data_IF_947195160054
#
_entry.id   IF_947195160054
#
_cell.length_a   1.000
_cell.length_b   1.000
_cell.length_c   1.000
_cell.angle_alpha   90.00
_cell.angle_beta   90.00
_cell.angle_gamma   90.00
#
_symmetry.space_group_name_H-M   'P 1'
#
loop_
_entity.id
_entity.type
_entity.pdbx_description
1 polymer ?
#
# COMPACT_ATOMS: atom_id res chain seq x y z
N UNK A 1 8.38 -18.08 -10.20
CA UNK A 1 7.17 -18.71 -9.28
C UNK A 1 7.70 -18.63 -7.95
N UNK A 2 9.15 -17.92 -7.99
CA UNK A 2 9.77 -18.47 -6.51
C UNK A 2 10.30 -17.04 -5.56
N UNK A 3 9.78 -15.73 -5.95
CA UNK A 3 10.82 -14.68 -5.36
C UNK A 3 9.67 -13.90 -4.64
N UNK A 4 8.19 -14.39 -4.42
CA UNK A 4 7.29 -13.62 -3.17
C UNK A 4 6.66 -14.87 -2.31
N UNK A 5 7.59 -15.82 -1.91
CA UNK A 5 6.92 -17.18 -0.74
C UNK A 5 7.23 -16.39 0.50
N UNK A 6 8.31 -16.08 1.19
CA UNK A 6 8.44 -15.44 2.22
C UNK A 6 7.29 -14.19 2.76
N UNK A 7 7.37 -12.87 1.78
CA UNK A 7 6.28 -11.96 1.83
C UNK A 7 5.09 -12.62 2.43
N UNK A 8 4.25 -13.21 1.42
CA UNK A 8 3.65 -14.08 1.16
C UNK A 8 3.05 -14.89 2.54
N UNK A 9 3.74 -16.06 2.59
CA UNK A 9 4.16 -16.75 4.03
C UNK A 9 3.70 -15.49 5.14
N UNK A 10 4.53 -14.16 5.59
CA UNK A 10 4.10 -13.69 6.22
C UNK A 10 2.93 -13.06 6.47
N UNK A 11 2.26 -12.72 5.57
CA UNK A 11 0.78 -12.12 5.33
C UNK A 11 -0.34 -13.52 5.34
N UNK A 12 -0.20 -14.28 5.23
CA UNK A 12 -1.01 -15.48 5.15
C UNK A 12 -1.28 -16.33 6.08
N UNK A 13 -0.34 -16.77 7.37
CA UNK A 13 -0.22 -17.60 8.49
C UNK A 13 -0.59 -18.64 7.62
N UNK A 14 -0.36 -19.29 6.90
CA UNK A 14 -0.98 -20.95 6.61
C UNK A 14 0.26 -21.81 6.59
N UNK A 15 -0.26 -23.09 6.47
CA UNK A 15 0.50 -23.92 7.24
C UNK A 15 1.01 -25.10 6.24
N UNK A 16 2.47 -24.58 6.56
CA UNK A 16 3.78 -25.18 5.34
C UNK A 16 4.10 -26.75 6.13
N UNK A 17 4.01 -27.68 5.66
CA UNK A 17 4.37 -29.04 6.20
C UNK A 17 5.63 -29.19 6.82
N UNK A 18 6.11 -29.78 7.93
CA UNK A 18 7.76 -29.82 8.27
C UNK A 18 7.89 -30.83 7.65
N UNK A 19 8.53 -30.36 6.56
CA UNK A 19 10.31 -31.75 5.94
C UNK A 19 11.31 -31.26 6.76
N UNK A 20 12.29 -32.07 6.64
CA UNK A 20 13.58 -32.30 7.01
C UNK A 20 14.41 -30.99 7.01
N UNK A 21 14.79 -30.96 8.31
CA UNK A 21 15.75 -29.20 8.24
C UNK A 21 17.16 -29.57 7.47
N UNK A 22 17.28 -28.92 6.47
CA UNK A 22 18.27 -28.99 5.63
C UNK A 22 18.93 -27.58 5.96
N UNK A 23 20.48 -27.78 6.29
CA UNK A 23 21.30 -26.93 6.51
C UNK A 23 21.78 -26.20 4.85
N UNK A 24 21.27 -24.87 5.08
CA UNK A 24 22.07 -24.14 3.99
C UNK A 24 23.61 -23.08 3.63
N UNK A 25 24.49 -24.27 3.84
CA UNK A 25 25.47 -23.42 4.60
C UNK A 25 26.74 -24.46 4.20
N UNK A 26 28.22 -24.38 3.86
CA UNK A 26 28.98 -24.85 3.64
C UNK A 26 30.23 -24.95 5.23
N UNK A 27 30.00 -23.62 5.95
CA UNK A 27 30.73 -23.50 6.86
C UNK A 27 29.95 -22.23 7.69
N UNK A 28 30.90 -22.18 8.77
CA UNK A 28 30.76 -20.75 9.75
C UNK A 28 31.42 -20.23 9.87
N UNK A 29 31.79 -18.40 9.94
CA UNK A 29 32.57 -18.35 10.62
C UNK A 29 32.18 -17.27 11.61
N UNK A 30 32.24 -17.18 12.49
CA UNK A 30 32.08 -15.79 13.78
C UNK A 30 30.36 -16.07 13.77
N UNK A 31 29.65 -14.79 13.63
CA UNK A 31 28.06 -15.32 13.52
C UNK A 31 27.33 -15.46 12.16
N UNK A 32 28.04 -15.44 11.30
CA UNK A 32 27.89 -15.94 10.22
C UNK A 32 28.26 -17.23 9.17
N UNK A 33 26.71 -17.77 8.56
CA UNK A 33 26.94 -18.80 7.81
C UNK A 33 27.50 -18.28 6.15
N UNK A 34 28.50 -18.99 5.63
CA UNK A 34 28.42 -19.00 4.08
C UNK A 34 28.24 -20.12 3.16
N UNK A 35 28.29 -19.72 2.60
CA UNK A 35 28.23 -20.92 0.75
C UNK A 35 29.21 -20.68 -0.23
N UNK A 36 29.81 -21.79 -0.43
CA UNK A 36 31.08 -21.72 -1.51
C UNK A 36 30.12 -21.53 -2.59
N UNK A 37 29.89 -20.40 -3.41
CA UNK A 37 29.97 -19.93 -4.92
C UNK A 37 30.51 -20.28 -5.98
N UNK A 38 32.28 -20.19 -6.05
CA UNK A 38 33.34 -20.76 -6.84
C UNK A 38 34.30 -21.17 -5.98
N UNK A 39 34.68 -22.78 -6.14
CA UNK A 39 35.93 -22.91 -5.48
C UNK A 39 36.91 -22.67 -6.16
N UNK A 40 37.31 -22.37 -7.33
CA UNK A 40 38.21 -21.50 -8.22
C UNK A 40 38.65 -20.61 -8.08
N UNK A 41 37.41 -19.49 -8.41
CA UNK A 41 37.83 -18.48 -7.70
C UNK A 41 37.64 -18.21 -6.62
N UNK A 42 37.87 -18.83 -5.28
CA UNK A 42 37.91 -18.47 -4.23
C UNK A 42 36.44 -17.73 -3.69
N UNK A 43 35.32 -17.84 -3.97
CA UNK A 43 34.17 -16.93 -3.43
C UNK A 43 33.32 -17.44 -2.78
N UNK A 44 32.63 -16.99 -2.21
CA UNK A 44 31.84 -17.59 -1.27
C UNK A 44 30.26 -16.13 -0.94
N UNK A 45 29.22 -16.48 -0.53
CA UNK A 45 28.01 -15.44 -0.16
C UNK A 45 27.75 -15.81 1.24
N UNK A 46 26.98 -14.77 1.88
CA UNK A 46 26.60 -14.96 3.34
C UNK A 46 25.03 -15.27 3.01
N UNK A 47 24.81 -16.24 3.43
CA UNK A 47 23.36 -17.34 3.56
C UNK A 47 22.75 -17.66 4.93
N UNK A 48 21.71 -17.99 4.59
CA UNK A 48 20.83 -18.18 6.14
C UNK A 48 21.03 -19.28 6.40
N UNK A 49 20.97 -19.80 7.82
CA UNK A 49 21.52 -21.37 8.48
C UNK A 49 20.63 -22.06 7.61
N UNK A 50 19.51 -22.08 7.33
CA UNK A 50 17.87 -23.19 6.83
C UNK A 50 18.01 -22.75 5.86
N UNK A 51 17.26 -23.48 4.74
CA UNK A 51 16.60 -23.14 3.45
C UNK A 51 15.40 -23.05 3.79
N UNK A 52 14.90 -23.12 4.65
CA UNK A 52 13.15 -22.95 4.82
C UNK A 52 13.15 -22.47 5.83
N UNK A 53 11.85 -21.45 6.14
CA UNK A 53 11.25 -20.47 7.15
C UNK A 53 11.13 -21.41 8.66
N UNK A 54 11.34 -20.94 10.05
CA UNK A 54 10.62 -21.94 10.88
C UNK A 54 9.80 -21.57 11.24
N UNK A 55 8.62 -21.86 11.12
CA UNK A 55 7.07 -21.88 11.72
C UNK A 55 7.58 -20.70 13.18
N UNK A 56 7.68 -21.64 14.07
CA UNK A 56 7.64 -21.38 15.20
C UNK A 56 8.33 -20.20 15.60
N UNK A 57 9.05 -19.21 14.93
CA UNK A 57 9.78 -17.72 14.67
C UNK A 57 9.54 -16.87 14.10
N UNK A 58 9.14 -17.88 12.69
CA UNK A 58 9.38 -17.28 11.15
C UNK A 58 10.33 -16.93 10.88
N UNK A 59 11.47 -17.37 11.48
CA UNK A 59 13.12 -17.02 11.35
C UNK A 59 13.51 -18.01 9.80
N UNK A 60 14.81 -18.06 9.44
CA UNK A 60 15.47 -19.12 8.56
C UNK A 60 16.67 -19.50 10.26
N UNK A 61 16.40 -19.47 11.07
CA UNK A 61 17.44 -19.79 12.08
C UNK A 61 17.26 -20.35 13.42
N UNK A 62 17.96 -21.33 13.80
CA UNK A 62 17.35 -21.98 14.88
C UNK A 62 17.36 -21.16 16.01
N UNK A 63 18.91 -20.22 16.12
CA UNK A 63 18.88 -18.97 16.94
C UNK A 63 19.26 -17.79 16.07
N UNK A 64 18.15 -16.66 16.11
CA UNK A 64 18.56 -15.73 15.22
C UNK A 64 19.39 -14.56 15.65
N UNK A 65 19.86 -14.02 14.16
CA UNK A 65 21.27 -13.11 14.73
C UNK A 65 20.86 -12.07 15.52
N UNK A 66 21.67 -11.56 16.29
CA UNK A 66 22.06 -10.30 17.15
C UNK A 66 22.73 -9.56 17.43
N UNK A 67 22.69 -8.46 17.51
CA UNK A 67 23.78 -7.15 18.08
C UNK A 67 24.17 -6.52 16.57
N UNK A 68 25.58 -5.99 16.46
CA UNK A 68 25.86 -5.47 15.21
C UNK A 68 26.54 -6.98 14.59
N UNK A 69 26.49 -6.91 13.65
CA UNK A 69 26.87 -7.62 12.00
C UNK A 69 27.86 -6.79 11.38
N UNK A 70 29.48 -7.52 11.21
CA UNK A 70 30.27 -7.16 10.07
C UNK A 70 30.41 -8.19 9.12
N UNK A 71 29.75 -7.56 7.76
CA UNK A 71 30.24 -8.61 7.17
C UNK A 71 31.50 -8.67 6.68
N UNK A 72 32.80 -9.34 6.65
CA UNK A 72 33.99 -9.23 6.30
C UNK A 72 34.43 -9.49 4.94
N UNK A 73 35.37 -8.77 4.40
CA UNK A 73 35.97 -9.00 3.24
C UNK A 73 36.38 -9.98 2.16
N UNK A 74 36.67 -11.15 3.26
CA UNK A 74 37.06 -12.31 3.34
C UNK A 74 36.66 -13.21 4.66
N UNK A 75 36.90 -14.70 4.33
CA UNK A 75 37.01 -15.67 5.83
C UNK A 75 37.78 -16.90 5.16
N UNK A 76 37.89 -17.71 6.19
CA UNK A 76 39.05 -19.01 6.04
C UNK A 76 38.01 -20.15 6.22
N UNK A 77 38.80 -21.14 5.25
CA UNK A 77 38.01 -22.16 5.56
C UNK A 77 38.98 -23.15 4.93
N UNK A 78 39.24 -24.30 5.72
CA UNK A 78 39.87 -25.69 5.19
C UNK A 78 41.27 -25.08 4.96
N UNK A 79 41.78 -24.00 5.49
CA UNK A 79 43.07 -23.43 5.28
C UNK A 79 43.12 -22.51 3.89
N UNK A 80 41.83 -22.10 3.00
CA UNK A 80 42.23 -21.53 1.83
C UNK A 80 40.98 -20.17 2.50
N UNK A 81 41.75 -19.33 1.29
CA UNK A 81 40.62 -17.89 1.84
C UNK A 81 39.88 -17.80 0.66
N UNK A 82 38.65 -17.21 1.19
CA UNK A 82 37.60 -16.91 0.33
C UNK A 82 37.64 -15.66 0.00
N UNK A 83 37.08 -15.00 -1.07
CA UNK A 83 36.13 -13.91 -1.14
C UNK A 83 34.80 -13.75 -0.66
N UNK A 84 33.79 -12.72 0.05
CA UNK A 84 32.52 -12.66 0.70
C UNK A 84 32.13 -11.88 -0.52
N UNK A 85 31.63 -12.62 -1.98
CA UNK A 85 30.88 -12.11 -2.88
C UNK A 85 30.08 -11.52 -2.81
N UNK A 86 28.91 -11.86 -2.15
CA UNK A 86 27.66 -11.85 -2.45
C UNK A 86 26.90 -12.11 -0.88
N UNK A 87 25.83 -11.58 -0.70
CA UNK A 87 24.92 -11.69 0.56
C UNK A 87 23.47 -12.42 -0.36
N UNK A 88 22.92 -13.38 0.24
CA UNK A 88 21.94 -14.20 -0.97
C UNK A 88 20.68 -14.00 -0.43
N UNK A 89 19.52 -13.96 -0.60
CA UNK A 89 18.27 -14.15 -0.72
C UNK A 89 17.98 -14.40 1.01
N UNK A 90 17.23 -13.34 1.79
CA UNK A 90 16.80 -13.81 3.23
C UNK A 90 18.18 -14.04 3.82
N UNK A 91 19.32 -13.73 3.91
CA UNK A 91 20.44 -13.72 4.70
C UNK A 91 20.28 -13.76 5.74
N UNK A 92 19.46 -12.16 5.78
CA UNK A 92 19.42 -12.03 7.78
C UNK A 92 17.88 -12.07 7.54
N UNK A 93 17.16 -12.84 7.26
CA UNK A 93 15.85 -12.82 7.30
C UNK A 93 15.13 -13.13 8.68
N UNK A 94 14.28 -13.00 9.85
CA UNK A 94 14.10 -12.76 10.61
C UNK A 94 14.79 -12.64 11.85
N UNK A 95 15.95 -12.39 11.58
CA UNK A 95 16.51 -11.70 12.83
C UNK A 95 16.61 -10.42 13.35
N UNK A 96 15.43 -10.92 14.35
CA UNK A 96 14.98 -9.48 14.66
C UNK A 96 15.73 -8.42 15.65
N UNK A 97 16.68 -9.29 16.25
CA UNK A 97 17.63 -9.14 17.27
C UNK A 97 18.63 -8.00 16.39
N UNK A 98 19.06 -8.02 15.27
CA UNK A 98 20.20 -7.38 14.96
C UNK A 98 20.22 -5.86 14.61
N UNK A 99 21.41 -4.94 15.39
CA UNK A 99 20.85 -3.71 15.75
C UNK A 99 22.00 -2.78 14.42
N UNK A 100 22.58 -3.48 13.44
CA UNK A 100 23.37 -2.67 12.46
C UNK A 100 24.21 -3.78 11.66
N UNK A 101 24.08 -3.61 10.47
CA UNK A 101 25.18 -4.32 9.82
C UNK A 101 25.78 -3.44 8.53
N UNK A 102 27.17 -4.38 8.51
CA UNK A 102 28.15 -3.12 7.93
C UNK A 102 28.36 -4.28 6.69
N UNK A 103 28.28 -3.67 5.38
CA UNK A 103 28.56 -4.69 3.83
C UNK A 103 30.16 -4.26 3.37
N UNK A 104 30.86 -4.78 3.02
CA UNK A 104 32.49 -4.52 2.71
C UNK A 104 32.22 -4.23 1.25
N UNK A 105 33.96 -4.27 0.85
CA UNK A 105 33.95 -3.42 -0.71
C UNK A 105 33.62 -4.94 -1.71
N UNK A 106 33.65 -6.26 -1.21
CA UNK A 106 33.79 -6.87 -2.39
C UNK A 106 32.26 -7.76 -2.45
N UNK A 107 31.11 -7.27 -1.78
CA UNK A 107 29.97 -7.47 -2.45
C UNK A 107 29.50 -7.29 -3.27
N UNK A 108 29.50 -8.11 -4.59
CA UNK A 108 29.31 -7.60 -5.85
C UNK A 108 27.96 -8.26 -5.89
N UNK A 109 26.75 -8.84 -4.82
CA UNK A 109 25.65 -9.19 -5.23
C UNK A 109 24.37 -8.75 -4.11
N UNK A 110 23.48 -8.94 -3.97
CA UNK A 110 22.39 -8.34 -3.13
C UNK A 110 21.13 -9.32 -3.34
N UNK A 111 20.79 -9.98 -2.36
CA UNK A 111 19.44 -11.08 -2.64
C UNK A 111 18.56 -10.11 -2.60
N UNK A 112 17.23 -10.78 -2.83
CA UNK A 112 16.12 -10.41 -2.52
C UNK A 112 15.66 -10.41 -0.88
N UNK A 113 15.08 -9.56 -0.45
CA UNK A 113 14.72 -9.43 0.54
C UNK A 113 15.64 -9.96 2.00
N UNK A 114 16.97 -9.57 1.94
CA UNK A 114 18.23 -9.80 2.84
C UNK A 114 17.66 -9.44 4.51
N UNK A 115 17.33 -8.32 3.85
CA UNK A 115 16.66 -7.67 5.80
C UNK A 115 15.07 -7.89 6.20
N UNK A 116 14.43 -8.90 5.12
CA UNK A 116 13.24 -8.76 5.97
C UNK A 116 12.58 -8.95 7.49
N UNK A 117 12.29 -8.71 7.78
CA UNK A 117 11.20 -8.47 9.20
C UNK A 117 13.05 -8.44 9.88
N UNK A 118 14.05 -7.65 10.01
CA UNK A 118 14.73 -7.41 10.91
C UNK A 118 14.56 -6.28 12.18
N UNK A 119 13.53 -6.66 12.09
CA UNK A 119 12.70 -5.58 13.40
C UNK A 119 13.49 -4.51 14.85
N UNK A 120 14.73 -5.24 14.64
CA UNK A 120 16.01 -4.34 15.67
C UNK A 120 17.05 -3.55 14.91
N UNK A 121 16.72 -3.64 13.41
CA UNK A 121 17.72 -2.98 12.65
C UNK A 121 17.92 -1.40 12.66
N UNK A 122 18.57 -0.91 13.04
CA UNK A 122 19.07 0.77 13.24
C UNK A 122 19.48 1.38 11.98
N UNK A 123 20.53 0.64 11.57
CA UNK A 123 21.10 1.14 10.33
C UNK A 123 22.17 -0.25 9.52
N UNK A 124 22.12 0.13 8.21
CA UNK A 124 23.34 -0.56 7.32
C UNK A 124 24.20 0.53 6.55
N UNK A 125 26.01 0.29 7.02
CA UNK A 125 27.07 0.85 6.40
C UNK A 125 26.94 -0.23 5.16
N UNK A 126 28.05 0.43 4.25
CA UNK A 126 28.49 0.36 3.28
C UNK A 126 29.97 0.54 2.99
N UNK A 127 30.92 0.00 2.97
CA UNK A 127 31.78 0.29 2.15
C UNK A 127 32.16 1.44 1.31
N UNK A 128 32.88 2.42 1.00
CA UNK A 128 32.90 3.30 0.20
C UNK A 128 32.92 2.39 -1.24
N UNK A 129 34.24 2.10 -1.12
CA UNK A 129 34.47 1.19 -2.13
C UNK A 129 33.88 0.27 -2.96
N UNK A 130 32.51 -0.02 -2.19
CA UNK A 130 32.19 -1.33 -2.64
C UNK A 130 31.10 -0.41 -4.01
N UNK A 131 31.76 -1.46 -5.15
CA UNK A 131 31.12 -1.01 -6.44
C UNK A 131 29.65 -1.25 -6.58
N UNK A 132 28.96 -1.43 -6.19
CA UNK A 132 27.15 -1.53 -6.35
C UNK A 132 26.30 -1.42 -5.50
N UNK A 133 26.94 -0.53 -4.43
CA UNK A 133 26.00 -0.56 -2.81
C UNK A 133 26.19 0.94 -2.80
N UNK A 134 25.27 1.33 -2.15
CA UNK A 134 26.06 2.46 -0.60
C UNK A 134 25.07 2.80 0.20
N UNK A 135 25.12 3.15 1.10
CA UNK A 135 24.39 3.61 2.39
C UNK A 135 24.22 5.25 1.76
N UNK A 136 23.15 5.89 2.28
CA UNK A 136 23.20 7.20 2.49
C UNK A 136 22.23 7.37 3.64
N UNK A 137 22.60 8.11 4.90
CA UNK A 137 22.76 8.28 6.04
C UNK A 137 21.97 7.12 6.62
N UNK A 138 22.70 5.43 6.26
CA UNK A 138 22.48 4.25 7.15
C UNK A 138 21.63 3.50 6.93
N UNK A 139 20.50 4.36 5.58
CA UNK A 139 20.01 3.51 4.53
C UNK A 139 21.01 2.95 3.22
N UNK A 140 20.43 1.69 2.75
CA UNK A 140 20.69 1.03 1.75
C UNK A 140 20.27 1.34 0.25
N UNK A 141 21.12 1.85 -0.48
CA UNK A 141 20.73 2.13 -1.60
C UNK A 141 21.65 1.17 -2.90
N UNK A 142 21.38 1.40 -4.21
CA UNK A 142 22.15 0.89 -4.88
C UNK A 142 23.22 1.74 -5.57
N UNK A 143 24.23 1.87 -6.14
CA UNK A 143 25.53 2.06 -6.60
C UNK A 143 25.08 3.50 -6.77
N UNK A 144 24.23 3.67 -7.41
CA UNK A 144 23.83 5.27 -8.39
C UNK A 144 22.92 6.09 -7.60
N UNK A 145 22.25 5.11 -6.09
CA UNK A 145 21.61 5.83 -5.40
C UNK A 145 19.58 6.66 -5.96
N UNK A 146 19.62 5.58 -7.02
CA UNK A 146 18.29 5.68 -7.89
C UNK A 146 17.47 4.67 -6.92
N UNK A 147 17.97 3.51 -6.57
CA UNK A 147 17.12 2.44 -5.71
C UNK A 147 17.14 2.64 -4.24
N UNK A 148 16.16 3.25 -3.78
CA UNK A 148 16.64 2.58 -1.74
C UNK A 148 15.51 1.25 -1.88
N UNK A 149 16.51 0.39 -1.71
CA UNK A 149 16.75 -0.80 -1.54
C UNK A 149 16.02 -1.77 -0.08
N UNK A 150 16.81 -1.30 0.97
CA UNK A 150 16.43 -1.24 2.27
C UNK A 150 16.18 -0.24 3.29
N UNK A 151 15.13 0.19 3.89
CA UNK A 151 15.56 1.01 5.57
C UNK A 151 15.84 -0.13 6.48
N UNK A 152 16.23 0.77 7.26
CA UNK A 152 16.63 -0.17 8.70
C UNK A 152 15.12 0.32 9.63
N UNK A 153 14.56 -1.21 10.03
CA UNK A 153 12.99 -0.84 10.63
C UNK A 153 13.43 -0.44 12.28
N UNK A 154 13.59 -0.20 12.57
CA UNK A 154 13.83 0.79 13.78
C UNK A 154 15.01 2.02 13.75
N UNK A 155 15.08 2.13 12.71
CA UNK A 155 15.53 3.88 12.02
C UNK A 155 14.30 4.81 12.45
N UNK A 156 14.12 5.63 12.99
CA UNK A 156 13.48 6.65 13.77
C UNK A 156 13.18 7.63 13.26
N UNK A 157 12.06 8.49 13.43
CA UNK A 157 11.65 9.81 12.53
C UNK A 157 11.62 10.33 11.05
N UNK A 158 11.48 11.48 10.91
CA UNK A 158 10.98 11.99 9.47
C UNK A 158 11.83 11.62 8.46
N UNK A 159 11.73 10.68 7.43
CA UNK A 159 12.76 10.50 6.74
C UNK A 159 12.23 11.11 5.56
N UNK A 160 13.53 11.86 5.07
CA UNK A 160 13.49 12.69 3.77
C UNK A 160 13.93 11.98 2.11
N UNK A 161 13.43 10.71 1.80
CA UNK A 161 13.93 10.04 0.68
C UNK A 161 15.04 11.30 -0.11
N UNK A 162 16.19 10.93 -0.58
CA UNK A 162 17.25 11.56 -1.67
C UNK A 162 16.42 12.10 -2.64
N UNK A 163 17.06 13.24 -2.71
CA UNK A 163 16.69 13.11 -4.67
C UNK A 163 17.32 13.01 -5.50
N UNK A 164 16.83 12.45 -6.44
CA UNK A 164 17.22 11.65 -7.67
C UNK A 164 17.32 10.22 -7.24
N UNK A 165 16.43 9.79 -5.93
CA UNK A 165 15.86 8.33 -5.65
C UNK A 165 14.96 7.90 -6.96
N UNK A 166 14.86 7.30 -7.56
CA UNK A 166 13.72 6.89 -8.88
C UNK A 166 12.57 5.70 -8.43
N UNK A 167 13.37 4.74 -7.38
CA UNK A 167 12.28 3.52 -6.95
C UNK A 167 12.70 3.54 -5.83
N UNK A 168 11.47 3.07 -4.98
CA UNK A 168 11.57 2.64 -3.67
C UNK A 168 10.65 0.87 -3.94
N UNK A 169 12.07 0.55 -3.66
CA UNK A 169 11.93 -1.29 -4.27
C UNK A 169 11.10 -2.24 -3.52
N UNK A 170 10.35 -2.62 -4.00
CA UNK A 170 9.47 -3.73 -3.29
C UNK A 170 10.31 -4.16 -2.10
N UNK A 171 9.20 -4.26 -0.84
CA UNK A 171 9.54 -4.54 0.80
C UNK A 171 10.72 -3.44 1.38
N UNK A 172 11.10 -2.68 0.80
CA UNK A 172 12.03 -1.85 1.40
C UNK A 172 11.96 -0.72 2.34
N UNK A 173 10.45 -0.60 3.08
CA UNK A 173 9.95 -0.16 4.24
C UNK A 173 9.22 -1.61 5.06
N UNK A 174 9.22 -2.34 4.15
CA UNK A 174 8.48 -3.83 5.18
C UNK A 174 8.71 -3.81 6.51
N UNK A 175 7.74 -3.73 7.54
CA UNK A 175 7.99 -3.85 9.12
C UNK A 175 8.51 -2.44 9.42
N UNK A 176 8.99 -1.52 9.16
CA UNK A 176 9.65 -0.43 9.27
C UNK A 176 8.51 0.66 10.42
N UNK A 177 8.67 -0.30 11.74
CA UNK A 177 7.55 0.17 12.85
C UNK A 177 8.25 1.57 13.73
N UNK A 178 9.24 1.94 13.00
CA UNK A 178 9.92 3.67 13.65
C UNK A 178 9.43 4.45 12.90
N UNK A 179 9.80 4.50 11.55
CA UNK A 179 9.07 5.32 10.85
C UNK A 179 7.62 5.86 11.02
N UNK A 180 7.69 7.34 11.21
CA UNK A 180 6.31 8.28 10.90
C UNK A 180 6.07 9.01 10.19
N UNK A 181 6.65 9.75 9.35
CA UNK A 181 6.85 10.51 8.30
C UNK A 181 7.47 10.00 7.10
N UNK A 182 7.39 9.85 5.83
CA UNK A 182 8.29 10.32 4.71
C UNK A 182 8.23 10.95 3.29
N UNK A 183 8.96 11.58 3.07
CA UNK A 183 8.88 12.63 2.47
C UNK A 183 9.56 11.50 0.66
N UNK A 184 8.57 11.71 -0.50
CA UNK A 184 9.61 11.39 -1.65
C UNK A 184 9.88 12.36 -2.30
N UNK A 185 10.92 12.47 -2.97
CA UNK A 185 11.33 13.46 -3.84
C UNK A 185 10.53 13.53 -5.38
N UNK A 186 10.97 14.34 -6.02
CA UNK A 186 10.47 14.71 -7.32
C UNK A 186 10.94 13.83 -7.99
N UNK A 187 12.07 13.06 -8.25
CA UNK A 187 12.27 12.46 -9.06
C UNK A 187 11.68 10.60 -9.03
N UNK A 188 11.16 10.63 -7.69
CA UNK A 188 10.61 9.01 -7.71
C UNK A 188 9.22 8.60 -8.89
N UNK A 189 9.71 7.28 -8.98
CA UNK A 189 8.56 7.01 -10.87
C UNK A 189 8.12 5.56 -10.19
N UNK A 190 8.42 4.93 -8.91
CA UNK A 190 7.74 3.55 -8.62
C UNK A 190 8.61 3.92 -6.91
N UNK A 191 6.55 2.92 -6.59
CA UNK A 191 6.30 2.41 -5.00
C UNK A 191 6.54 0.83 -5.38
N UNK A 192 7.54 0.04 -4.44
CA UNK A 192 7.39 -1.34 -5.23
C UNK A 192 6.23 -1.91 -4.03
N UNK A 193 6.33 -3.32 -4.74
CA UNK A 193 5.04 -4.33 -3.84
C UNK A 193 5.42 -4.42 -2.59
N UNK A 194 3.95 -3.99 -1.55
CA UNK A 194 4.45 -3.98 -0.06
C UNK A 194 5.62 -3.15 -0.02
N UNK A 195 6.01 -2.21 -0.05
CA UNK A 195 7.18 -1.12 0.15
C UNK A 195 7.30 -0.72 1.23
N UNK A 196 5.85 -0.04 1.99
CA UNK A 196 5.34 0.39 3.38
C UNK A 196 4.65 -0.77 4.06
N UNK A 197 4.50 -1.73 3.73
CA UNK A 197 3.18 -3.25 4.60
C UNK A 197 3.85 -3.01 6.14
N UNK A 198 2.83 -2.72 6.73
CA UNK A 198 2.96 -3.40 8.03
C UNK A 198 4.05 -1.67 8.77
N UNK A 199 3.94 -0.56 8.24
CA UNK A 199 5.03 0.43 9.16
C UNK A 199 3.55 1.42 9.83
N UNK A 200 3.66 0.32 11.54
CA UNK A 200 2.54 0.33 12.11
C UNK A 200 2.61 1.60 12.67
N UNK A 201 3.59 2.95 12.51
CA UNK A 201 3.73 4.29 13.04
C UNK A 201 3.74 5.17 11.90
N UNK A 202 3.80 4.93 10.67
CA UNK A 202 3.53 5.83 9.24
C UNK A 202 2.20 6.67 9.95
N UNK A 203 2.45 7.83 9.89
CA UNK A 203 0.87 8.81 10.05
C UNK A 203 0.08 9.56 8.67
N UNK A 204 0.76 9.62 8.20
CA UNK A 204 0.85 9.90 6.77
C UNK A 204 1.66 9.78 5.41
N UNK A 205 0.99 9.39 4.61
CA UNK A 205 1.63 9.29 2.89
C UNK A 205 1.06 10.32 2.16
N UNK A 206 2.10 11.01 1.34
CA UNK A 206 1.76 11.77 -0.32
C UNK A 206 2.57 10.77 -0.94
N UNK A 207 1.92 10.38 -1.84
CA UNK A 207 2.63 9.67 -3.00
C UNK A 207 2.16 11.29 -3.67
N UNK A 208 3.65 11.33 -4.66
CA UNK A 208 3.76 12.68 -5.63
C UNK A 208 3.77 12.40 -6.89
N UNK A 209 3.36 13.58 -7.69
CA UNK A 209 2.54 13.21 -9.08
C UNK A 209 3.53 12.85 -10.16
N UNK A 210 4.87 12.55 -10.05
CA UNK A 210 5.87 11.83 -10.52
C UNK A 210 5.78 10.71 -10.78
N UNK A 211 5.18 9.61 -9.80
CA UNK A 211 5.26 8.56 -9.69
C UNK A 211 4.29 7.77 -10.54
N UNK A 212 4.36 6.90 -11.47
CA UNK A 212 3.74 5.97 -12.82
C UNK A 212 3.35 4.82 -12.21
N UNK A 213 4.12 4.30 -11.43
CA UNK A 213 3.78 2.77 -10.82
C UNK A 213 3.80 2.49 -8.81
N UNK A 214 2.89 1.95 -8.97
CA UNK A 214 2.44 1.58 -7.47
C UNK A 214 2.24 0.23 -7.46
N UNK A 215 3.13 -0.37 -6.23
CA UNK A 215 2.79 -1.96 -5.95
C UNK A 215 1.16 -2.25 -5.04
N UNK A 216 0.84 -3.64 -5.58
CA UNK A 216 -0.17 -4.29 -4.80
C UNK A 216 0.41 -4.29 -3.14
N UNK A 217 -0.31 -4.12 -2.23
CA UNK A 217 -0.16 -3.87 -0.67
C UNK A 217 1.02 -2.26 0.00
N UNK A 218 0.92 -1.67 -1.34
CA UNK A 218 2.24 -0.84 -0.54
C UNK A 218 2.35 0.23 0.39
N UNK A 219 0.80 -0.02 1.09
CA UNK A 219 0.68 0.96 2.44
C UNK A 219 -0.44 -0.24 3.28
N UNK A 220 -0.49 -1.43 3.09
CA UNK A 220 -0.97 -2.59 3.86
C UNK A 220 -0.55 -2.28 5.33
N UNK A 221 -2.08 -2.82 6.16
CA UNK A 221 -1.61 -2.67 7.66
C UNK A 221 -0.66 -1.54 8.32
N UNK A 222 -0.66 -0.14 7.76
CA UNK A 222 -0.14 0.97 8.15
C UNK A 222 -1.79 1.64 9.78
N UNK A 223 -1.44 0.72 10.36
CA UNK A 223 -2.31 0.74 11.34
C UNK A 223 -2.67 2.63 12.20
N UNK A 224 -1.64 2.63 12.06
CA UNK A 224 -1.36 4.72 12.16
C UNK A 224 -1.50 5.20 11.28
N UNK A 225 -1.77 5.02 9.97
CA UNK A 225 -1.91 5.87 8.52
C UNK A 225 -2.92 6.38 9.01
N UNK A 226 -3.12 8.01 9.11
CA UNK A 226 -4.61 8.59 9.43
C UNK A 226 -4.87 9.26 8.27
N UNK A 227 -4.10 9.76 7.37
CA UNK A 227 -3.96 10.65 5.84
C UNK A 227 -3.12 9.95 4.75
N UNK A 228 -3.89 9.64 3.76
CA UNK A 228 -3.16 9.35 2.27
C UNK A 228 -4.04 10.22 1.13
N UNK A 229 -2.52 10.62 0.84
CA UNK A 229 -3.00 11.43 -0.51
C UNK A 229 -2.67 10.76 -1.64
N UNK A 230 -2.76 10.67 -2.77
CA UNK A 230 -2.38 10.11 -3.80
C UNK A 230 -2.89 10.98 -4.71
N UNK A 231 -1.77 11.82 -5.16
CA UNK A 231 -1.02 12.65 -6.27
C UNK A 231 -0.92 12.41 -7.85
N UNK A 232 -0.51 10.79 -8.12
CA UNK A 232 -0.18 10.12 -9.06
C UNK A 232 -1.07 10.01 -10.05
N UNK A 233 -0.70 10.16 -11.10
CA UNK A 233 -2.11 10.01 -12.13
C UNK A 233 -1.67 8.45 -12.40
N UNK A 234 -2.34 7.80 -11.68
CA UNK A 234 -3.01 6.43 -12.16
C UNK A 234 -4.35 5.73 -12.31
N UNK A 235 -4.84 4.70 -13.16
CA UNK A 235 -5.40 4.24 -13.02
C UNK A 235 -6.83 3.62 -12.35
N UNK A 236 -5.84 3.08 -11.17
CA UNK A 236 -5.61 2.34 -9.98
C UNK A 236 -5.47 2.39 -8.61
N UNK A 237 -6.39 1.81 -7.99
CA UNK A 237 -5.99 1.77 -6.23
C UNK A 237 -5.98 0.11 -6.27
N UNK A 238 -4.76 -0.30 -6.18
CA UNK A 238 -3.98 -1.61 -5.86
C UNK A 238 -4.76 -2.41 -5.18
N UNK A 239 -4.66 -3.65 -5.28
CA UNK A 239 -5.45 -4.86 -4.40
C UNK A 239 -4.26 -4.31 -2.52
N UNK A 240 -5.43 -4.51 -1.91
CA UNK A 240 -4.71 -4.40 -0.46
C UNK A 240 -3.92 -2.83 -0.19
N UNK A 241 -3.84 -2.34 -0.86
CA UNK A 241 -3.18 -1.28 -0.89
C UNK A 241 -3.26 -0.41 0.35
N UNK A 242 -4.22 0.00 0.82
CA UNK A 242 -4.33 0.81 2.10
C UNK A 242 -5.37 -0.42 3.24
N UNK A 243 -5.24 -1.96 2.64
CA UNK A 243 -6.40 -3.00 3.48
C UNK A 243 -5.54 -2.74 5.16
N UNK A 244 -6.36 -2.91 5.92
CA UNK A 244 -6.08 -2.65 7.56
C UNK A 244 -5.45 -1.27 8.32
N UNK A 245 -6.13 -0.42 7.44
CA UNK A 245 -5.22 0.65 7.61
C UNK A 245 -6.15 1.53 8.97
N UNK A 246 -6.52 0.65 9.77
CA UNK A 246 -7.27 1.09 11.42
C UNK A 246 -7.42 2.05 11.54
N UNK A 247 -6.87 3.45 11.18
CA UNK A 247 -6.56 4.44 11.52
C UNK A 247 -7.15 5.50 10.51
N UNK A 248 -7.08 4.85 9.05
CA UNK A 248 -7.56 6.12 8.09
C UNK A 248 -8.78 6.67 8.07
N UNK A 249 -8.39 8.07 8.01
CA UNK A 249 -9.61 9.07 7.50
C UNK A 249 -9.91 9.51 6.50
N UNK A 250 -8.55 10.12 6.12
CA UNK A 250 -8.56 11.31 4.72
C UNK A 250 -8.13 10.36 3.86
N UNK A 251 -8.79 9.88 2.91
CA UNK A 251 -7.88 10.05 1.88
C UNK A 251 -8.59 10.95 0.61
N UNK A 252 -7.34 10.99 -0.58
CA UNK A 252 -7.13 11.95 -1.81
C UNK A 252 -7.15 10.86 -2.51
N UNK A 253 -7.78 10.37 -3.72
CA UNK A 253 -7.24 9.40 -5.09
C UNK A 253 -7.53 10.77 -5.80
N UNK A 254 -7.04 10.50 -7.24
CA UNK A 254 -6.66 11.31 -7.86
C UNK A 254 -7.86 10.59 -9.17
N UNK A 255 -8.07 11.66 -9.77
CA UNK A 255 -9.43 11.69 -10.59
C UNK A 255 -9.24 10.74 -12.03
N UNK A 256 -8.06 10.24 -12.25
CA UNK A 256 -7.85 9.62 -12.94
C UNK A 256 -7.79 7.89 -12.69
N UNK A 257 -8.44 7.64 -11.85
CA UNK A 257 -8.72 6.18 -11.42
C UNK A 257 -9.63 6.11 -11.18
N UNK A 258 -10.00 4.46 -12.34
CA UNK A 258 -10.71 4.15 -13.15
C UNK A 258 -11.33 2.49 -12.27
N UNK A 259 -10.53 2.20 -11.34
CA UNK A 259 -10.86 0.96 -10.49
C UNK A 259 -9.98 0.87 -9.06
N UNK A 260 -10.98 0.43 -8.21
CA UNK A 260 -10.45 0.51 -6.81
C UNK A 260 -10.31 -1.27 -6.62
N UNK A 261 -9.55 -2.00 -6.18
CA UNK A 261 -9.56 -3.19 -6.67
C UNK A 261 -9.57 -3.82 -5.07
N UNK A 262 -9.79 -5.26 -5.21
CA UNK A 262 -9.78 -6.11 -4.08
C UNK A 262 -8.77 -5.60 -2.88
N UNK A 263 -10.03 -5.76 -2.19
CA UNK A 263 -10.06 -5.24 -0.37
C UNK A 263 -8.60 -3.54 -0.15
N UNK A 264 -8.86 -2.81 -1.19
CA UNK A 264 -8.39 -1.57 -1.27
C UNK A 264 -8.38 -0.78 -0.18
N UNK A 265 -9.11 -0.56 0.41
CA UNK A 265 -9.42 -0.25 1.80
C UNK A 265 -9.94 -0.95 2.63
N UNK A 266 -9.91 -1.94 2.36
CA UNK A 266 -10.69 -3.27 3.63
C UNK A 266 -10.66 -2.79 5.38
N UNK A 267 -10.79 -3.13 6.20
CA UNK A 267 -11.02 -2.68 7.63
C UNK A 267 -10.38 -1.20 7.87
N UNK A 268 -10.64 -0.14 7.11
CA UNK A 268 -10.26 1.44 7.37
C UNK A 268 -11.61 1.76 7.88
N UNK A 269 -11.50 1.47 9.50
CA UNK A 269 -12.48 1.42 10.09
C UNK A 269 -13.14 3.18 10.32
N UNK A 270 -12.38 4.04 10.77
CA UNK A 270 -12.57 5.10 10.94
C UNK A 270 -13.03 5.99 9.33
N UNK A 271 -12.52 5.85 8.82
CA UNK A 271 -13.15 6.51 7.39
C UNK A 271 -14.57 7.02 7.23
N UNK A 272 -15.13 7.65 7.07
CA UNK A 272 -16.47 8.51 7.74
C UNK A 272 -16.85 8.83 5.83
N UNK A 273 -16.17 9.49 5.38
CA UNK A 273 -16.53 10.00 3.84
C UNK A 273 -14.93 9.73 3.00
N UNK A 274 -15.81 8.90 1.21
CA UNK A 274 -14.30 9.17 0.18
C UNK A 274 -15.39 9.62 -0.80
N UNK A 275 -14.54 10.55 -1.15
CA UNK A 275 -15.17 10.80 -2.63
C UNK A 275 -14.08 9.88 -3.78
N UNK A 276 -15.46 9.34 -4.29
CA UNK A 276 -15.21 8.60 -5.75
C UNK A 276 -14.51 9.58 -7.09
N UNK A 277 -13.83 8.73 -7.64
CA UNK A 277 -13.64 9.78 -9.02
C UNK A 277 -14.69 9.75 -9.95
N UNK A 278 -14.92 10.35 -10.58
CA UNK A 278 -16.03 10.81 -12.16
C UNK A 278 -16.51 9.50 -12.94
N UNK A 279 -14.91 9.12 -13.45
CA UNK A 279 -14.28 8.18 -14.19
C UNK A 279 -14.49 6.69 -13.68
N UNK A 280 -14.61 6.75 -12.49
CA UNK A 280 -14.62 5.09 -12.09
C UNK A 280 -15.55 4.02 -12.87
N UNK A 281 -15.10 3.20 -13.14
CA UNK A 281 -15.60 1.90 -13.73
C UNK A 281 -16.03 0.95 -12.94
N UNK A 282 -15.12 1.00 -12.08
CA UNK A 282 -14.93 -1.04 -10.93
C UNK A 282 -14.77 -0.57 -9.73
N UNK A 283 -15.43 -1.13 -8.60
CA UNK A 283 -15.21 -1.10 -7.10
C UNK A 283 -14.89 -2.91 -7.15
N UNK A 284 -14.28 -3.34 -7.29
CA UNK A 284 -13.64 -4.95 -6.51
C UNK A 284 -14.10 -5.73 -5.18
N UNK A 285 -14.07 -6.80 -5.41
CA UNK A 285 -14.81 -7.25 -4.29
C UNK A 285 -14.32 -6.83 -2.89
N UNK A 286 -14.79 -6.81 -1.72
CA UNK A 286 -14.46 -6.11 -0.68
C UNK A 286 -13.61 -5.12 -0.59
N UNK A 287 -13.52 -4.13 -1.34
CA UNK A 287 -13.00 -2.93 -1.86
C UNK A 287 -12.64 -1.68 -0.55
N UNK A 288 -14.60 -2.01 0.36
CA UNK A 288 -14.54 -0.91 1.40
C UNK A 288 -15.25 -2.07 2.60
N UNK A 289 -14.86 -3.69 2.52
CA UNK A 289 -15.31 -3.80 3.56
C UNK A 289 -14.70 -3.82 4.82
N UNK A 290 -15.80 -3.45 5.94
CA UNK A 290 -15.24 -3.20 7.31
C UNK A 290 -15.14 -1.64 7.28
N UNK A 291 -15.24 -0.57 6.96
CA UNK A 291 -15.16 0.71 6.68
C UNK A 291 -16.31 1.08 7.98
N UNK A 292 -16.46 0.60 8.86
CA UNK A 292 -18.03 0.75 9.73
C UNK A 292 -17.88 1.96 10.10
N UNK A 293 -17.36 2.92 9.92
CA UNK A 293 -17.51 4.26 10.07
C UNK A 293 -18.11 4.72 8.88
N UNK A 294 -18.25 4.56 7.72
CA UNK A 294 -18.26 5.33 6.34
C UNK A 294 -20.22 5.56 6.64
N UNK A 295 -20.12 6.40 6.46
CA UNK A 295 -21.92 6.96 6.77
C UNK A 295 -22.46 7.38 5.50
N UNK A 296 -21.84 7.89 4.50
CA UNK A 296 -22.22 8.50 3.14
C UNK A 296 -21.34 7.83 2.21
N UNK A 297 -21.95 7.72 0.65
CA UNK A 297 -21.33 7.14 -0.59
C UNK A 297 -22.08 7.47 -1.55
N UNK A 298 -21.47 8.26 -2.33
CA UNK A 298 -21.88 8.14 -3.86
C UNK A 298 -21.03 7.76 -4.80
N UNK A 299 -22.17 6.49 -5.76
CA UNK A 299 -22.12 5.44 -6.59
C UNK A 299 -22.02 6.73 -8.13
N UNK A 300 -20.55 6.64 -8.77
CA UNK A 300 -20.55 7.38 -9.60
C UNK A 300 -21.56 6.88 -11.31
N UNK A 301 -21.59 7.94 -12.12
CA UNK A 301 -22.74 7.63 -13.01
C UNK A 301 -21.92 6.53 -13.85
N UNK A 302 -20.39 6.38 -14.38
CA UNK A 302 -19.45 5.73 -14.92
C UNK A 302 -19.66 4.31 -14.73
N UNK A 303 -20.28 3.78 -12.94
CA UNK A 303 -19.98 2.42 -12.66
C UNK A 303 -20.37 1.72 -12.71
N UNK A 304 -19.32 0.40 -13.74
CA UNK A 304 -20.28 -0.71 -14.56
C UNK A 304 -20.30 -1.93 -13.79
N UNK A 305 -19.04 -1.96 -12.78
CA UNK A 305 -19.08 -3.07 -11.46
C UNK A 305 -18.96 -2.62 -10.28
N UNK A 306 -19.80 -3.60 -9.48
CA UNK A 306 -19.58 -3.58 -8.07
C UNK A 306 -19.43 -5.16 -7.30
N UNK A 307 -17.88 -5.61 -7.13
CA UNK A 307 -17.86 -6.72 -6.63
C UNK A 307 -18.25 -7.13 -5.30
N UNK A 308 -18.27 -8.34 -4.73
CA UNK A 308 -19.05 -8.97 -3.41
C UNK A 308 -18.75 -8.61 -2.71
N UNK A 309 -19.53 -8.49 -1.65
CA UNK A 309 -19.17 -7.76 -0.23
C UNK A 309 -18.16 -6.54 0.08
N UNK A 310 -18.02 -5.98 -1.56
CA UNK A 310 -17.33 -4.61 -1.77
C UNK A 310 -17.97 -3.41 -0.58
N UNK A 311 -19.10 -3.50 -0.15
CA UNK A 311 -19.38 -2.39 1.02
C UNK A 311 -19.94 -3.46 2.52
N UNK A 312 -18.96 -4.77 2.61
CA UNK A 312 -19.88 -5.09 3.67
C UNK A 312 -19.16 -4.43 4.82
N UNK A 313 -19.99 -4.95 5.86
CA UNK A 313 -19.88 -4.14 7.31
C UNK A 313 -19.89 -2.74 7.36
N UNK A 314 -20.05 -2.06 6.34
CA UNK A 314 -20.61 -0.55 6.29
C UNK A 314 -21.63 -0.08 7.14
N UNK A 315 -21.85 -0.73 8.62
CA UNK A 315 -22.44 -0.54 9.51
C UNK A 315 -23.47 0.90 10.11
N UNK A 316 -22.20 2.30 9.41
CA UNK A 316 -22.78 3.38 9.57
C UNK A 316 -23.12 4.16 9.06
N UNK A 317 -23.23 3.32 7.42
CA UNK A 317 -23.92 3.73 5.91
C UNK A 317 -25.50 4.07 5.87
N UNK A 318 -25.73 5.40 6.19
CA UNK A 318 -26.90 6.10 5.94
C UNK A 318 -27.77 6.23 4.92
N UNK A 319 -26.68 6.71 4.07
CA UNK A 319 -27.19 7.84 3.17
C UNK A 319 -26.06 6.92 1.49
N UNK A 320 -27.01 6.05 0.42
CA UNK A 320 -26.27 5.69 -0.51
C UNK A 320 -26.77 6.59 -2.04
N UNK A 321 -25.88 7.15 -2.45
CA UNK A 321 -26.54 8.19 -3.56
C UNK A 321 -26.26 7.69 -5.00
N UNK A 322 -26.93 7.00 -5.90
CA UNK A 322 -26.54 6.57 -7.23
C UNK A 322 -26.73 7.31 -8.24
N UNK A 323 -26.08 7.32 -8.90
CA UNK A 323 -25.93 8.64 -10.36
C UNK A 323 -26.20 8.18 -11.52
N UNK A 324 -26.10 6.65 -11.72
CA UNK A 324 -27.09 5.78 -12.30
C UNK A 324 -28.52 5.52 -12.62
N UNK A 325 -28.94 6.11 -14.22
CA UNK A 325 -30.44 6.14 -14.39
C UNK A 325 -30.83 4.27 -14.44
N UNK A 326 -29.87 3.51 -14.44
CA UNK A 326 -30.01 1.89 -14.17
C UNK A 326 -29.35 1.27 -13.30
N UNK A 327 -29.99 0.73 -12.42
CA UNK A 327 -29.40 -0.06 -11.11
C UNK A 327 -28.55 -1.15 -12.11
N UNK A 328 -27.29 -1.08 -11.18
CA UNK A 328 -26.37 -2.49 -11.47
C UNK A 328 -26.79 -3.68 -11.30
N UNK A 329 -26.67 -4.99 -11.72
CA UNK A 329 -27.62 -6.01 -11.69
C UNK A 329 -27.05 -7.11 -11.33
N UNK A 330 -27.34 -7.92 -10.39
CA UNK A 330 -26.87 -8.96 -9.37
C UNK A 330 -26.72 -9.94 -10.52
N UNK A 331 -24.88 -10.94 -10.29
CA UNK A 331 -24.23 -11.96 -10.81
C UNK A 331 -24.04 -11.19 -12.32
N UNK A 332 -23.97 -10.03 -12.99
CA UNK A 332 -23.84 -9.64 -13.78
C UNK A 332 -22.93 -8.13 -13.95
N UNK A 333 -23.30 -7.57 -13.32
CA UNK A 333 -22.57 -6.06 -12.86
C UNK A 333 -22.28 -5.47 -11.45
N UNK A 334 -23.27 -6.73 -10.94
CA UNK A 334 -23.07 -6.43 -8.85
C UNK A 334 -22.40 -7.83 -8.21
N UNK A 335 -21.84 -7.79 -7.37
CA UNK A 335 -21.59 -9.08 -6.88
C UNK A 335 -22.23 -9.92 -5.97
N UNK A 336 -22.48 -10.50 -4.72
CA UNK A 336 -23.04 -10.96 -3.76
C UNK A 336 -22.70 -10.38 -2.64
N UNK A 337 -23.91 -9.96 -1.50
CA UNK A 337 -23.38 -9.29 -0.59
C UNK A 337 -22.93 -7.92 -0.27
N UNK A 338 -23.10 -6.99 -1.12
CA UNK A 338 -22.48 -5.87 -1.53
C UNK A 338 -22.65 -4.94 -0.12
N UNK A 339 -23.84 -5.27 -0.05
CA UNK A 339 -23.99 -3.73 1.22
C UNK A 339 -24.54 -4.65 2.63
N UNK A 340 -24.28 -6.17 2.69
CA UNK A 340 -24.20 -7.10 4.07
C UNK A 340 -23.89 -6.15 5.07
N UNK A 341 -24.88 -5.94 6.15
CA UNK A 341 -24.24 -5.46 7.36
C UNK A 341 -24.69 -3.63 7.36
N UNK A 342 -25.24 -3.51 6.24
CA UNK A 342 -26.09 -2.15 6.32
C UNK A 342 -27.20 -2.45 6.38
N UNK A 343 -27.85 -1.02 7.59
CA UNK A 343 -29.49 -1.21 7.83
C UNK A 343 -30.29 -0.92 6.69
N UNK A 344 -30.78 -1.35 5.93
CA UNK A 344 -31.74 -1.51 4.42
C UNK A 344 -32.76 -0.56 4.60
N UNK A 345 -33.08 -0.68 6.18
CA UNK A 345 -34.86 -0.02 5.89
C UNK A 345 -34.32 1.55 6.32
N UNK A 346 -32.95 2.08 7.01
CA UNK A 346 -32.57 3.52 7.63
C UNK A 346 -31.69 4.02 6.24
N UNK A 347 -31.14 3.03 5.70
CA UNK A 347 -29.88 3.69 4.79
C UNK A 347 -30.98 4.16 3.86
N UNK A 348 -30.74 5.59 3.18
CA UNK A 348 -31.91 6.51 2.35
C UNK A 348 -30.80 5.73 1.01
N UNK A 349 -31.44 5.02 -0.05
CA UNK A 349 -30.95 4.71 -1.24
C UNK A 349 -31.57 6.35 -2.06
N UNK A 350 -30.90 7.24 -2.44
CA UNK A 350 -31.23 8.37 -3.89
C UNK A 350 -31.02 7.89 -4.93
N UNK A 351 -32.06 7.80 -5.83
CA UNK A 351 -31.57 7.24 -7.52
C UNK A 351 -32.14 8.98 -8.15
N UNK A 352 -31.81 8.94 -9.70
CA UNK A 352 -32.39 9.95 -10.41
C UNK A 352 -33.97 9.64 -10.90
N UNK A 353 -34.19 11.24 -10.90
CA UNK A 353 -35.92 11.01 -10.92
C UNK A 353 -36.20 10.56 -11.86
N UNK A 354 -37.05 9.75 -11.90
CA UNK A 354 -37.97 8.84 -12.52
C UNK A 354 -37.31 7.01 -12.74
N UNK A 355 -36.51 6.94 -11.78
CA UNK A 355 -35.88 5.32 -11.93
C UNK A 355 -36.09 4.44 -10.54
N UNK A 356 -36.42 5.22 -9.50
CA UNK A 356 -37.37 4.61 -8.29
C UNK A 356 -37.67 3.44 -8.38
N UNK A 357 -38.76 2.97 -9.80
CA UNK A 357 -39.38 1.85 -9.99
C UNK A 357 -38.33 0.63 -10.17
N UNK A 358 -37.84 1.04 -10.97
CA UNK A 358 -36.37 0.09 -11.45
C UNK A 358 -35.10 0.04 -10.46
N UNK A 359 -34.97 0.63 -9.57
CA UNK A 359 -34.09 0.43 -8.65
C UNK A 359 -34.84 -0.48 -7.43
N UNK A 360 -36.38 -0.57 -7.13
CA UNK A 360 -37.07 -0.53 -6.14
C UNK A 360 -37.50 -2.54 -6.72
N UNK A 361 -37.57 -2.81 -8.35
CA UNK A 361 -37.61 -3.97 -8.81
C UNK A 361 -35.93 -4.86 -8.82
N UNK A 362 -35.09 -4.17 -8.87
CA UNK A 362 -33.88 -4.75 -8.88
C UNK A 362 -33.06 -5.35 -7.87
N UNK A 363 -32.58 -6.73 -8.19
CA UNK A 363 -32.49 -7.71 -7.11
C UNK A 363 -31.00 -7.12 -6.23
N UNK A 364 -31.05 -7.22 -4.99
CA UNK A 364 -30.18 -6.41 -3.83
C UNK A 364 -30.59 -5.05 -3.85
N UNK A 365 -31.38 -3.85 -4.77
CA UNK A 365 -31.54 -2.47 -4.12
C UNK A 365 -33.26 -2.78 -3.85
N UNK A 366 -33.95 -3.74 -4.17
CA UNK A 366 -35.45 -4.23 -3.54
C UNK A 366 -35.35 -4.67 -2.13
N UNK A 367 -34.09 -4.75 -1.66
CA UNK A 367 -33.90 -4.38 0.21
C UNK A 367 -34.01 -3.54 0.71
N UNK A 368 -33.51 -2.18 -0.04
CA UNK A 368 -33.93 -0.97 0.58
C UNK A 368 -35.07 -0.55 0.54
N UNK A 369 -35.38 0.12 1.40
CA UNK A 369 -37.36 0.35 1.63
C UNK A 369 -37.03 2.02 1.84
N UNK A 370 -36.44 2.52 2.04
CA UNK A 370 -36.54 3.88 1.74
C UNK A 370 -35.79 4.70 0.61
N UNK A 371 -36.35 4.21 -0.31
CA UNK A 371 -35.88 4.95 -1.92
C UNK A 371 -36.60 6.59 -2.32
N UNK A 372 -35.50 7.37 -2.24
CA UNK A 372 -35.85 8.73 -2.92
C UNK A 372 -35.48 9.33 -4.09
N UNK A 373 -35.91 9.39 -4.58
CA UNK A 373 -35.85 10.34 -6.52
C UNK A 373 -35.70 11.98 -5.93
N UNK A 374 -34.20 12.15 -6.72
CA UNK A 374 -33.66 13.72 -6.78
C UNK A 374 -33.38 14.17 -8.39
N UNK A 375 -33.32 15.33 -8.30
CA UNK A 375 -32.49 15.79 -10.13
C UNK A 375 -30.88 15.63 -9.83
N UNK A 376 -30.37 14.35 -9.81
CA UNK A 376 -28.62 14.31 -9.48
C UNK A 376 -28.64 14.46 -10.93
N UNK A 377 -29.27 14.86 -12.05
CA UNK A 377 -28.95 15.29 -13.58
C UNK A 377 -28.01 16.28 -13.68
N UNK A 378 -26.14 16.17 -13.40
CA UNK A 378 -25.20 16.90 -13.37
C UNK A 378 -24.72 17.54 -12.30
N UNK A 379 -24.86 16.60 -10.96
CA UNK A 379 -24.15 16.31 -9.87
C UNK A 379 -23.05 15.83 -10.49
N UNK A 380 -21.41 16.99 -10.70
CA UNK A 380 -20.46 16.38 -10.00
C UNK A 380 -20.00 16.30 -8.74
N UNK A 381 -19.08 15.11 -8.43
CA UNK A 381 -18.81 14.77 -7.04
C UNK A 381 -18.06 15.87 -6.71
N UNK A 382 -17.55 15.94 -5.20
CA UNK A 382 -17.26 17.23 -4.88
C UNK A 382 -15.88 17.19 -4.99
N UNK A 383 -15.64 18.07 -6.11
CA UNK A 383 -13.63 17.60 -6.64
C UNK A 383 -13.18 18.66 -5.11
N UNK A 384 -12.03 17.49 -4.72
CA UNK A 384 -11.09 17.47 -3.66
C UNK A 384 -10.03 18.85 -4.54
N UNK A 385 -10.24 19.94 -3.84
CA UNK A 385 -9.15 20.91 -4.03
C UNK A 385 -7.85 20.84 -3.85
N UNK A 386 -7.46 20.15 -5.01
CA UNK A 386 -5.77 19.92 -4.95
C UNK A 386 -4.97 20.88 -6.35
N UNK A 387 -6.18 21.52 -6.98
CA UNK A 387 -5.33 22.09 -8.52
C UNK A 387 -6.15 23.90 -8.14
N UNK A 388 -5.37 24.79 -8.22
CA UNK A 388 -5.21 26.02 -8.35
C UNK A 388 -5.93 26.24 -10.23
N UNK A 389 -7.05 25.79 -10.19
CA UNK A 389 -7.90 25.88 -11.42
C UNK A 389 -8.92 27.24 -11.36
N UNK A 390 -8.86 28.14 -11.98
CA UNK A 390 -9.68 29.78 -11.94
C UNK A 390 -10.83 29.33 -12.34
N UNK A 391 -11.98 28.80 -10.45
CA UNK A 391 -13.07 28.13 -10.50
C UNK A 391 -14.27 29.29 -10.86
N UNK A 392 -14.90 29.10 -11.84
CA UNK A 392 -16.20 30.10 -11.99
C UNK A 392 -17.41 29.56 -11.36
N UNK A 393 -17.87 30.08 -10.63
CA UNK A 393 -19.64 29.50 -9.96
C UNK A 393 -20.38 30.87 -10.01
N UNK A 394 -21.67 30.01 -10.09
CA UNK A 394 -23.25 31.02 -10.42
C UNK A 394 -23.60 30.12 -9.59
N UNK A 395 -24.76 30.64 -9.21
CA UNK A 395 -25.94 30.46 -8.11
C UNK A 395 -26.88 29.55 -9.58
N UNK A 396 -27.76 28.65 -8.68
CA UNK A 396 -29.00 27.81 -9.69
C UNK A 396 -29.33 29.14 -10.61
N UNK A 397 -29.82 29.76 -10.35
CA UNK A 397 -30.47 30.91 -11.04
C UNK A 397 -29.71 32.07 -12.31
N UNK A 398 -28.25 31.23 -12.69
CA UNK A 398 -27.61 31.80 -13.56
C UNK A 398 -27.11 32.95 -12.80
N UNK A 399 -26.69 33.71 -11.51
CA UNK A 399 -26.18 34.64 -10.87
C UNK A 399 -24.35 34.22 -11.27
N UNK A 400 -23.81 34.88 -11.20
CA UNK A 400 -22.06 34.53 -11.00
C UNK A 400 -21.78 35.13 -9.50
N UNK A 401 -20.97 34.35 -8.92
CA UNK A 401 -20.91 34.48 -7.75
C UNK A 401 -18.89 35.55 -8.08
N UNK A 402 -18.93 36.20 -6.78
CA UNK A 402 -17.48 36.54 -7.14
C UNK A 402 -16.39 35.83 -7.00
N UNK A 403 -15.09 35.68 -7.46
CA UNK A 403 -14.05 35.10 -7.83
C UNK A 403 -13.29 34.12 -6.45
N UNK A 404 -13.52 34.97 -5.66
CA UNK A 404 -13.23 34.79 -3.84
C UNK A 404 -14.29 33.91 -2.73
N UNK A 405 -15.43 33.96 -3.88
CA UNK A 405 -16.74 33.52 -2.64
C UNK A 405 -16.68 32.15 -2.59
N UNK A 406 -16.77 31.65 -1.07
CA UNK A 406 -17.52 30.51 -0.58
C UNK A 406 -18.50 30.43 -0.83
N UNK A 407 -19.18 29.47 -1.53
CA UNK A 407 -20.64 29.01 -1.92
C UNK A 407 -21.09 28.92 -0.40
N UNK A 408 -22.11 29.30 -0.24
CA UNK A 408 -22.76 28.44 1.49
C UNK A 408 -23.44 27.55 1.25
N UNK A 409 -24.17 26.46 2.30
CA UNK A 409 -25.48 25.22 1.95
C UNK A 409 -26.07 25.68 0.93
N UNK A 410 -26.40 25.05 -0.13
CA UNK A 410 -26.66 25.11 -1.60
C UNK A 410 -26.08 24.17 -2.73
N UNK A 411 -27.05 24.36 -3.81
CA UNK A 411 -26.83 24.03 -5.12
C UNK A 411 -25.97 25.12 -5.97
N UNK A 412 -25.18 24.78 -6.45
CA UNK A 412 -24.31 25.73 -7.19
C UNK A 412 -24.08 25.46 -8.94
N UNK A 413 -23.82 26.32 -9.71
CA UNK A 413 -23.02 25.70 -11.28
C UNK A 413 -21.20 26.26 -11.41
N UNK A 414 -20.63 25.15 -10.71
CA UNK A 414 -19.16 25.03 -10.77
C UNK A 414 -18.63 24.67 -11.95
N UNK A 415 -17.63 25.79 -12.72
CA UNK A 415 -17.29 25.45 -14.11
C UNK A 415 -18.26 24.26 -14.90
N UNK A 416 -19.13 25.18 -15.13
CA UNK A 416 -20.18 24.47 -16.04
C UNK A 416 -21.21 23.27 -15.58
N UNK A 417 -20.81 22.60 -14.11
CA UNK A 417 -21.04 21.62 -13.90
C UNK A 417 -22.06 21.73 -12.58
N UNK A 418 -23.35 21.13 -12.01
CA UNK A 418 -24.19 21.44 -10.31
C UNK A 418 -23.05 20.89 -9.32
N UNK A 419 -23.02 21.63 -8.60
CA UNK A 419 -22.56 21.25 -7.26
C UNK A 419 -22.91 21.25 -6.48
N UNK A 420 -23.62 20.28 -5.36
CA UNK A 420 -24.04 20.42 -3.99
C UNK A 420 -23.02 21.26 -2.95
N UNK A 421 -23.04 22.08 -2.33
CA UNK A 421 -21.98 22.79 -1.42
C UNK A 421 -22.92 22.39 -0.01
N UNK A 422 -22.47 21.64 1.33
CA UNK A 422 -22.75 21.54 2.00
C UNK A 422 -23.26 22.75 3.25
#
# INVERSE_FOLDING_TARGET
MRRTLPIIAFLLLSIMQVCAQQKNYDFKEGKLFYKITDAGKHTVEVTPELDELLKTNGSFYNNPLEGDIVIPNKVEHQGQQYYVSAIRDNAFGGCGKITSVSIPANVGRLGDQVFLSCTGLQRITVDPENPMLKDIDGVLFDKSGKKLLSFPNMRTANYEVPEGTVEVTPAAFFLCNAVETVKFPSTLKSIGFVAFGHCLKLREVTVPENVTELGDYAFYNCTALEKAIIKADISEIKQYMFSRCTSLKEVSIPSSVEFIRTWAFSDCAPMKSITLPEGLKGIDAEAFNGCTSLSEITLPEGLEQLGAHAFDRCKALKSITCLRNEPLVQGETMGVSVFDGVDKNLCELKVPRGYKDQYAAAEQWKEFTNISEHDLTGISLPINQGRTMKTTIFTLNGQRLPANAQPAQGLYIINGKKVYVK
#
